data_IF_460004044156
#
_entry.id   IF_460004044156
#
_cell.length_a   1.000
_cell.length_b   1.000
_cell.length_c   1.000
_cell.angle_alpha   90.00
_cell.angle_beta   90.00
_cell.angle_gamma   90.00
#
_symmetry.space_group_name_H-M   'P 1'
#
loop_
_entity.id
_entity.type
_entity.pdbx_description
1 polymer ?
#
# COMPACT_ATOMS: atom_id res chain seq x y z
N UNK A 1 -4.79 -23.69 12.23
CA UNK A 1 -4.19 -23.39 10.61
C UNK A 1 -3.64 -24.83 10.45
N UNK A 2 -1.48 -24.52 11.24
CA UNK A 2 -0.92 -25.83 10.83
C UNK A 2 -1.37 -26.99 11.29
N UNK A 3 -2.54 -27.94 12.20
CA UNK A 3 -2.95 -28.71 12.49
C UNK A 3 -3.59 -29.50 10.92
N UNK A 4 -4.24 -28.29 10.38
CA UNK A 4 -5.26 -29.08 9.31
C UNK A 4 -4.70 -29.03 8.53
N UNK A 5 -3.17 -28.54 7.93
CA UNK A 5 -2.26 -28.13 6.98
C UNK A 5 -1.38 -29.66 6.77
N UNK A 6 -1.35 -30.39 8.10
CA UNK A 6 -0.46 -31.52 8.76
C UNK A 6 -1.52 -33.15 7.76
N UNK A 7 -2.83 -32.37 7.96
CA UNK A 7 -3.64 -33.46 7.41
C UNK A 7 -3.84 -33.96 5.82
N UNK A 8 -3.58 -34.73 5.43
CA UNK A 8 -3.01 -34.82 3.73
C UNK A 8 -4.21 -35.28 3.34
N UNK A 9 -5.57 -35.24 3.90
CA UNK A 9 -7.04 -35.21 3.17
C UNK A 9 -7.46 -34.16 3.29
N UNK A 10 -6.72 -32.82 4.00
CA UNK A 10 -7.26 -31.53 3.57
C UNK A 10 -6.38 -30.98 2.72
N UNK A 11 -5.03 -31.13 2.60
CA UNK A 11 -3.95 -31.15 1.38
C UNK A 11 -4.60 -31.38 0.50
N UNK A 12 -5.06 -32.68 -0.12
CA UNK A 12 -5.42 -33.14 -1.12
C UNK A 12 -7.02 -32.43 -1.62
N UNK A 13 -7.89 -31.78 -0.68
CA UNK A 13 -9.08 -30.88 -0.95
C UNK A 13 -8.87 -29.85 -1.67
N UNK A 14 -7.17 -29.15 -0.69
CA UNK A 14 -7.08 -27.90 -1.04
C UNK A 14 -6.21 -28.09 -2.63
N UNK A 15 -6.34 -29.41 -2.59
CA UNK A 15 -5.17 -29.09 -4.35
C UNK A 15 -6.35 -29.80 -5.45
N UNK A 16 -7.42 -30.04 -4.73
CA UNK A 16 -8.98 -30.05 -6.14
C UNK A 16 -9.01 -28.62 -6.45
N UNK A 17 -8.81 -27.74 -5.00
CA UNK A 17 -9.77 -26.45 -5.56
C UNK A 17 -8.58 -25.62 -6.29
N UNK A 18 -7.41 -26.02 -6.37
CA UNK A 18 -6.53 -25.40 -7.27
C UNK A 18 -6.38 -25.46 -8.09
N UNK A 19 -7.07 -26.58 -8.63
CA UNK A 19 -6.59 -27.00 -10.02
C UNK A 19 -7.82 -26.24 -10.89
N UNK A 20 -9.62 -26.05 -10.41
CA UNK A 20 -10.11 -25.14 -10.28
C UNK A 20 -9.89 -23.75 -10.82
N UNK A 21 -9.11 -23.18 -9.74
CA UNK A 21 -8.26 -21.72 -9.67
C UNK A 21 -7.37 -21.44 -10.97
N UNK A 22 -6.56 -22.45 -10.52
CA UNK A 22 -5.25 -22.00 -11.73
C UNK A 22 -4.33 -20.78 -10.68
N UNK A 23 -3.96 -21.45 -9.37
CA UNK A 23 -2.82 -20.42 -8.94
C UNK A 23 -1.46 -20.87 -9.91
N UNK A 24 -1.37 -19.40 -9.24
CA UNK A 24 0.20 -18.70 -10.15
C UNK A 24 1.40 -18.49 -8.94
N UNK A 25 1.75 -19.91 -8.70
CA UNK A 25 3.04 -20.07 -7.65
C UNK A 25 4.16 -18.98 -8.00
N UNK A 26 4.25 -19.00 -9.13
CA UNK A 26 5.32 -17.88 -9.36
C UNK A 26 5.34 -16.42 -9.10
N UNK A 27 3.95 -16.11 -9.28
CA UNK A 27 3.90 -14.74 -8.48
C UNK A 27 3.12 -14.39 -7.55
N UNK A 28 3.26 -15.94 -6.37
CA UNK A 28 3.29 -15.43 -4.67
C UNK A 28 5.47 -15.52 -4.50
N UNK A 29 5.79 -14.24 -4.27
CA UNK A 29 6.70 -13.53 -3.33
C UNK A 29 7.12 -13.86 -1.79
N UNK A 30 7.93 -14.34 -1.42
CA UNK A 30 8.22 -14.68 0.26
C UNK A 30 9.09 -12.82 0.18
N UNK A 31 8.00 -12.60 1.12
CA UNK A 31 8.50 -10.67 1.48
C UNK A 31 9.95 -11.21 3.15
N UNK A 32 8.84 -12.19 3.38
CA UNK A 32 10.25 -12.26 5.07
C UNK A 32 9.02 -13.76 5.62
N UNK A 33 10.77 -14.54 5.95
CA UNK A 33 10.15 -15.99 6.99
C UNK A 33 11.16 -15.84 7.76
N UNK A 34 10.74 -15.65 9.41
CA UNK A 34 12.17 -15.98 10.36
C UNK A 34 13.10 -16.42 10.18
N UNK A 35 12.86 -17.75 10.18
CA UNK A 35 13.71 -19.05 10.25
C UNK A 35 14.73 -19.26 8.73
N UNK A 36 14.15 -18.55 7.38
CA UNK A 36 14.40 -18.61 6.11
C UNK A 36 14.14 -17.28 5.76
N UNK A 37 15.67 -16.53 6.23
CA UNK A 37 16.35 -14.88 5.81
C UNK A 37 16.34 -14.87 4.03
N UNK A 38 16.90 -16.60 3.77
CA UNK A 38 17.25 -16.60 2.19
C UNK A 38 16.18 -16.60 1.22
N UNK A 39 15.17 -16.96 2.02
CA UNK A 39 13.53 -16.90 1.09
C UNK A 39 13.13 -15.67 0.23
N UNK A 40 13.91 -14.74 1.28
CA UNK A 40 13.11 -13.30 0.53
C UNK A 40 13.94 -13.30 -0.57
N UNK A 41 12.38 -12.71 -1.71
CA UNK A 41 12.66 -11.85 -2.85
C UNK A 41 12.45 -13.31 -3.24
N UNK A 42 12.48 -14.64 -3.55
CA UNK A 42 12.27 -15.77 -4.47
C UNK A 42 10.50 -15.73 -4.20
N UNK A 43 10.08 -16.45 -5.34
CA UNK A 43 8.88 -17.31 -5.46
C UNK A 43 8.99 -18.55 -5.02
N UNK A 44 7.28 -18.95 -4.49
CA UNK A 44 6.93 -19.97 -4.16
C UNK A 44 7.43 -21.10 -5.15
N UNK A 45 7.33 -20.94 -6.33
CA UNK A 45 7.46 -21.97 -7.31
C UNK A 45 9.13 -22.16 -7.20
N UNK A 46 10.02 -21.18 -7.60
CA UNK A 46 11.17 -21.44 -7.23
C UNK A 46 11.76 -22.03 -6.37
N UNK A 47 11.27 -21.66 -5.03
CA UNK A 47 11.61 -22.66 -3.80
C UNK A 47 11.33 -23.46 -3.93
N UNK A 48 10.29 -24.05 -4.16
CA UNK A 48 9.61 -25.88 -4.47
C UNK A 48 10.59 -25.81 -5.18
N UNK A 49 10.62 -26.04 -6.39
CA UNK A 49 11.51 -26.18 -7.85
C UNK A 49 12.58 -27.01 -6.76
N UNK A 50 13.99 -25.91 -6.50
CA UNK A 50 14.56 -26.04 -5.82
C UNK A 50 14.36 -26.79 -4.41
N UNK A 51 13.81 -26.98 -4.11
CA UNK A 51 14.01 -28.46 -3.12
C UNK A 51 12.96 -30.04 -3.59
N UNK A 52 12.81 -29.83 -4.88
CA UNK A 52 12.20 -31.10 -5.86
C UNK A 52 11.35 -30.96 -5.49
N UNK A 53 10.05 -30.43 -4.97
CA UNK A 53 8.74 -30.64 -4.28
C UNK A 53 7.47 -29.53 -4.86
N UNK A 54 6.59 -30.70 -4.79
CA UNK A 54 5.54 -29.52 -5.71
C UNK A 54 5.24 -28.11 -4.46
N UNK A 55 4.31 -27.08 -5.55
CA UNK A 55 4.53 -25.95 -4.65
C UNK A 55 3.12 -25.86 -3.47
N UNK A 56 2.24 -26.67 -3.81
CA UNK A 56 1.21 -26.83 -2.63
C UNK A 56 1.94 -27.43 -1.39
N UNK A 57 2.63 -28.57 -1.63
CA UNK A 57 3.53 -29.08 -0.29
C UNK A 57 4.05 -28.36 0.04
N UNK A 58 5.44 -28.01 -0.50
CA UNK A 58 6.29 -27.16 -0.22
C UNK A 58 5.55 -26.11 0.60
N UNK A 59 4.79 -25.08 0.38
CA UNK A 59 3.98 -24.13 0.88
C UNK A 59 3.01 -24.53 2.44
N UNK A 60 2.60 -25.41 2.34
CA UNK A 60 2.20 -25.98 3.26
C UNK A 60 2.66 -26.52 4.81
N UNK A 61 4.15 -27.21 4.36
CA UNK A 61 5.19 -27.17 5.38
C UNK A 61 5.84 -26.27 5.86
N UNK A 62 6.11 -25.39 4.96
CA UNK A 62 6.70 -23.90 5.11
C UNK A 62 5.82 -23.32 6.18
N UNK A 63 4.29 -23.35 5.81
CA UNK A 63 3.54 -22.58 6.56
C UNK A 63 3.50 -23.61 8.11
N UNK A 64 3.61 -25.02 8.39
CA UNK A 64 3.66 -25.34 9.55
C UNK A 64 4.89 -25.04 10.40
N UNK A 65 6.34 -25.21 9.43
CA UNK A 65 7.40 -24.84 10.27
C UNK A 65 7.06 -23.42 10.95
N UNK A 66 6.45 -22.14 10.39
CA UNK A 66 6.90 -20.87 10.49
C UNK A 66 5.33 -20.81 11.32
N UNK A 67 5.00 -22.26 11.85
CA UNK A 67 3.05 -21.42 12.65
C UNK A 67 2.50 -20.55 11.79
N UNK A 68 2.37 -20.18 10.19
CA UNK A 68 1.89 -19.52 9.72
C UNK A 68 2.64 -17.74 9.84
N UNK A 69 3.51 -17.85 10.03
CA UNK A 69 4.03 -16.00 9.97
C UNK A 69 5.30 -16.13 9.07
N UNK A 70 4.15 -16.39 7.54
CA UNK A 70 5.52 -15.60 6.46
C UNK A 70 4.34 -14.78 5.85
N UNK A 71 5.21 -13.56 5.64
CA UNK A 71 4.72 -12.56 4.46
C UNK A 71 5.49 -12.81 3.53
N UNK A 72 3.97 -12.35 2.34
CA UNK A 72 4.25 -12.68 0.91
C UNK A 72 3.99 -11.42 0.11
N UNK A 73 4.17 -11.18 -1.26
CA UNK A 73 3.88 -10.49 -2.12
C UNK A 73 3.18 -11.26 -3.47
N UNK A 74 1.81 -10.65 -3.66
CA UNK A 74 0.83 -11.41 -4.27
C UNK A 74 0.78 -10.70 -5.34
N UNK A 75 1.47 -10.60 -6.52
CA UNK A 75 1.53 -9.95 -7.36
C UNK A 75 0.29 -10.68 -8.42
N UNK A 76 -1.07 -10.09 -7.99
CA UNK A 76 -2.62 -10.59 -8.25
C UNK A 76 -3.21 -9.21 -9.07
N UNK A 77 -2.68 -8.18 -9.03
CA UNK A 77 -3.12 -7.18 -10.01
C UNK A 77 -2.55 -7.05 -11.64
N UNK A 78 -3.92 -6.07 -11.95
CA UNK A 78 -3.35 -6.00 -13.38
C UNK A 78 -3.25 -4.45 -13.83
N UNK A 79 -2.30 -3.91 -14.34
CA UNK A 79 -2.16 -2.47 -14.34
C UNK A 79 -3.58 -1.53 -15.20
N UNK A 80 -3.97 -2.66 -16.10
CA UNK A 80 -4.86 -1.96 -17.22
C UNK A 80 -6.11 -1.87 -16.04
N UNK A 81 -6.32 -2.87 -14.99
CA UNK A 81 -7.89 -2.63 -14.22
C UNK A 81 -7.40 -1.29 -13.52
N UNK A 82 -6.16 -1.11 -12.90
CA UNK A 82 -6.01 -0.43 -12.06
C UNK A 82 -6.09 1.46 -12.46
N UNK A 83 -5.77 1.22 -14.27
CA UNK A 83 -6.12 2.69 -14.82
C UNK A 83 -7.56 2.63 -14.96
N UNK A 84 -7.74 1.55 -15.57
CA UNK A 84 -10.03 1.52 -15.82
C UNK A 84 -10.39 2.04 -14.45
N UNK A 85 -10.25 1.71 -13.32
CA UNK A 85 -11.14 1.94 -12.06
C UNK A 85 -10.23 3.27 -11.81
N UNK A 86 -9.06 3.78 -11.81
CA UNK A 86 -8.33 4.93 -11.44
C UNK A 86 -9.33 6.20 -12.17
N UNK A 87 -9.58 5.62 -13.45
CA UNK A 87 -10.27 6.61 -14.58
C UNK A 87 -11.66 6.95 -13.70
N UNK A 88 -12.53 5.97 -13.38
CA UNK A 88 -13.58 5.92 -13.06
C UNK A 88 -14.03 7.51 -12.21
N UNK A 89 -14.79 8.52 -12.52
CA UNK A 89 -15.29 9.65 -11.49
C UNK A 89 -15.89 9.28 -10.00
N UNK A 90 -16.14 8.73 -9.80
CA UNK A 90 -16.92 8.35 -8.25
C UNK A 90 -15.21 7.43 -7.59
N UNK A 91 -14.54 7.28 -7.77
CA UNK A 91 -13.60 6.17 -7.49
C UNK A 91 -12.93 7.30 -7.04
N UNK A 92 -12.71 7.17 -5.19
CA UNK A 92 -11.87 7.90 -4.40
C UNK A 92 -10.20 7.27 -4.86
N UNK A 93 -9.21 8.14 -4.70
CA UNK A 93 -7.61 7.57 -4.13
C UNK A 93 -7.66 7.42 -2.82
N UNK A 94 -7.14 5.42 -2.41
CA UNK A 94 -6.71 5.23 -1.28
C UNK A 94 -5.23 4.17 -0.85
N UNK A 95 -4.37 4.71 0.02
CA UNK A 95 -3.17 3.76 0.31
C UNK A 95 -3.02 2.28 0.07
N UNK A 96 -4.62 2.16 1.21
CA UNK A 96 -4.51 0.47 2.04
C UNK A 96 -3.46 0.84 2.67
N UNK A 97 -3.12 1.25 3.60
CA UNK A 97 -1.35 1.39 4.01
C UNK A 97 -1.93 1.92 5.20
N UNK A 98 -0.87 1.12 6.55
CA UNK A 98 -0.58 1.79 8.02
C UNK A 98 0.75 2.51 7.68
N UNK A 99 0.75 3.42 8.72
CA UNK A 99 1.45 4.28 9.05
C UNK A 99 2.90 3.45 8.84
N UNK A 100 3.83 3.83 8.70
CA UNK A 100 5.42 3.32 8.36
C UNK A 100 6.09 4.31 8.06
N UNK A 101 7.62 4.67 8.86
CA UNK A 101 8.60 4.80 8.54
C UNK A 101 9.89 4.32 8.83
N UNK A 102 10.86 5.10 7.77
CA UNK A 102 11.63 4.22 7.35
C UNK A 102 13.12 4.29 8.64
N UNK A 103 12.50 4.91 9.65
CA UNK A 103 13.40 4.72 11.06
C UNK A 103 12.30 4.16 12.34
N UNK A 104 12.85 3.68 13.06
CA UNK A 104 12.54 3.32 14.52
C UNK A 104 11.50 1.86 14.27
N UNK A 105 10.45 2.20 15.35
CA UNK A 105 9.71 0.70 15.64
C UNK A 105 8.82 0.86 14.35
N UNK A 106 8.45 1.52 13.27
CA UNK A 106 7.63 1.82 12.13
C UNK A 106 8.10 1.11 10.92
N UNK A 107 9.88 1.11 11.26
CA UNK A 107 10.19 0.79 10.10
C UNK A 107 10.36 -1.38 9.99
N UNK A 108 9.55 -1.89 10.74
CA UNK A 108 9.50 -3.26 10.65
C UNK A 108 8.75 -3.39 9.47
N UNK A 109 10.27 -5.01 8.89
CA UNK A 109 9.18 -5.58 7.77
C UNK A 109 9.61 -4.89 6.25
N UNK A 110 8.96 -5.41 5.23
CA UNK A 110 8.97 -5.16 3.89
C UNK A 110 7.52 -4.40 3.26
N UNK A 111 7.08 -3.49 3.52
CA UNK A 111 5.57 -3.04 3.76
C UNK A 111 5.64 -2.92 1.77
N UNK A 112 4.21 -3.30 1.38
CA UNK A 112 4.01 -2.72 0.09
C UNK A 112 4.40 -1.14 -0.46
N UNK A 113 5.02 -1.05 -1.52
CA UNK A 113 5.56 0.55 -2.05
C UNK A 113 4.62 1.68 -2.15
N UNK A 114 3.33 0.99 -2.10
CA UNK A 114 2.33 1.75 -1.48
C UNK A 114 2.10 2.61 -0.70
N UNK A 115 2.72 2.20 1.04
CA UNK A 115 2.68 3.01 1.95
C UNK A 115 3.46 3.78 1.99
N UNK A 116 4.42 4.43 1.25
CA UNK A 116 5.17 5.45 0.70
C UNK A 116 4.62 5.98 -0.33
N UNK A 117 4.36 5.55 -1.47
CA UNK A 117 4.52 6.02 -2.75
C UNK A 117 3.02 6.29 -3.02
N UNK A 118 2.03 6.07 -2.90
CA UNK A 118 0.52 6.12 -3.34
C UNK A 118 0.58 7.32 -3.90
N UNK A 119 0.11 8.11 -3.23
CA UNK A 119 -0.05 9.11 -3.71
C UNK A 119 0.50 10.25 -4.80
N UNK A 120 2.11 10.08 -4.72
CA UNK A 120 3.12 10.74 -5.21
C UNK A 120 3.10 9.54 -7.03
N UNK A 121 2.87 8.46 -6.83
CA UNK A 121 2.54 7.80 -7.74
C UNK A 121 1.44 8.49 -8.99
N UNK A 122 0.56 8.76 -8.29
CA UNK A 122 -0.72 9.45 -8.51
C UNK A 122 -0.29 10.52 -9.74
N UNK A 123 0.38 11.27 -9.20
CA UNK A 123 0.56 12.40 -9.79
C UNK A 123 1.75 12.68 -10.53
N UNK A 124 2.88 11.08 -10.36
CA UNK A 124 4.13 11.58 -11.12
C UNK A 124 3.18 10.30 -12.74
N UNK A 125 3.01 9.19 -12.22
CA UNK A 125 3.13 8.18 -13.35
C UNK A 125 1.55 8.55 -13.63
N UNK A 126 0.48 8.60 -13.59
CA UNK A 126 -0.72 8.28 -14.15
C UNK A 126 -1.10 9.96 -14.15
N UNK A 127 -0.51 10.94 -13.62
CA UNK A 127 -1.22 12.10 -14.18
C UNK A 127 0.17 12.49 -15.52
N UNK A 128 1.30 13.22 -14.92
CA UNK A 128 2.38 13.36 -16.16
C UNK A 128 2.67 12.27 -16.84
N UNK A 129 2.98 11.53 -16.58
CA UNK A 129 3.39 10.42 -17.69
C UNK A 129 2.68 9.94 -18.64
N UNK A 130 1.12 9.50 -18.05
CA UNK A 130 0.53 7.82 -18.38
C UNK A 130 -1.06 8.99 -18.61
N UNK A 131 -1.05 10.44 -18.37
CA UNK A 131 -2.30 11.02 -18.53
C UNK A 131 -3.55 10.72 -18.48
N UNK A 132 -3.62 9.29 -17.91
CA UNK A 132 -4.83 8.38 -17.19
C UNK A 132 -5.69 9.48 -16.24
N UNK A 133 -5.34 10.12 -15.42
CA UNK A 133 -6.05 11.74 -14.88
C UNK A 133 -5.48 13.12 -15.31
N UNK A 134 -6.33 13.94 -15.57
CA UNK A 134 -5.85 15.72 -15.00
C UNK A 134 -5.14 15.62 -13.56
N UNK A 135 -4.12 16.56 -13.63
CA UNK A 135 -3.87 16.78 -12.11
C UNK A 135 -4.96 17.37 -11.23
N UNK A 136 -6.03 18.11 -11.34
CA UNK A 136 -7.34 18.33 -11.08
C UNK A 136 -7.92 17.67 -10.39
N UNK A 137 -8.57 16.69 -11.69
CA UNK A 137 -9.23 15.12 -11.24
C UNK A 137 -8.59 14.71 -10.05
N UNK A 138 -7.16 14.07 -10.27
CA UNK A 138 -6.23 13.39 -8.98
C UNK A 138 -6.42 14.24 -7.63
N UNK A 139 -6.23 15.90 -7.55
CA UNK A 139 -6.10 15.79 -6.46
C UNK A 139 -7.71 16.22 -5.51
N UNK A 140 -8.63 15.90 -6.47
CA UNK A 140 -10.27 16.04 -6.19
C UNK A 140 -10.13 14.17 -5.62
N UNK A 141 -9.92 13.23 -6.22
CA UNK A 141 -10.12 12.29 -6.09
C UNK A 141 -9.27 12.18 -4.47
N UNK A 142 -7.67 12.20 -4.50
CA UNK A 142 -6.90 12.06 -3.29
C UNK A 142 -7.79 13.03 -1.90
N UNK A 143 -8.29 14.70 -2.19
CA UNK A 143 -8.87 15.30 -0.96
C UNK A 143 -10.25 15.07 -0.94
N UNK A 144 -10.85 16.44 -2.00
CA UNK A 144 -12.25 16.64 -1.92
C UNK A 144 -13.25 15.39 -1.66
N UNK A 145 -13.18 14.81 -2.88
CA UNK A 145 -13.96 13.58 -3.15
C UNK A 145 -14.09 12.53 -1.88
N UNK A 146 -12.77 12.17 -1.45
CA UNK A 146 -12.82 11.51 0.06
C UNK A 146 -12.99 12.37 1.04
N UNK A 147 -13.23 13.54 1.67
CA UNK A 147 -13.69 14.15 2.60
C UNK A 147 -15.30 14.36 2.98
N UNK A 148 -15.69 14.46 1.29
CA UNK A 148 -17.33 14.52 0.71
C UNK A 148 -17.91 13.34 1.14
N UNK A 149 -17.15 11.98 0.95
CA UNK A 149 -17.85 10.83 1.30
C UNK A 149 -17.74 10.68 2.85
N UNK A 150 -16.92 11.01 3.58
CA UNK A 150 -16.34 10.81 4.92
C UNK A 150 -17.19 12.20 5.70
N UNK A 151 -18.07 12.75 4.96
CA UNK A 151 -18.58 13.94 5.32
C UNK A 151 -17.74 15.11 6.77
N UNK A 152 -16.10 15.14 5.84
CA UNK A 152 -15.51 16.21 6.52
C UNK A 152 -16.07 17.70 5.80
N UNK A 153 -16.48 18.79 6.58
CA UNK A 153 -17.03 19.49 5.95
C UNK A 153 -15.80 20.48 5.96
N UNK A 154 -15.08 20.99 7.23
CA UNK A 154 -13.60 21.86 7.17
C UNK A 154 -12.12 21.22 6.54
N UNK A 155 -12.20 19.82 5.89
CA UNK A 155 -11.13 19.58 4.96
C UNK A 155 -11.33 19.24 3.73
N UNK A 156 -10.70 19.00 2.73
CA UNK A 156 -10.32 18.52 1.39
C UNK A 156 -10.36 19.41 0.40
N UNK A 157 -10.90 20.86 0.60
CA UNK A 157 -10.64 22.10 -0.09
C UNK A 157 -9.92 22.95 0.68
N UNK A 158 -9.38 23.99 -0.18
CA UNK A 158 -8.36 24.83 -0.26
C UNK A 158 -9.43 26.75 -0.40
N UNK A 159 -10.24 26.43 0.94
CA UNK A 159 -11.17 28.03 0.85
C UNK A 159 -11.27 28.37 2.73
N UNK A 160 -11.29 29.22 2.75
CA UNK A 160 -11.71 30.21 3.91
C UNK A 160 -12.43 30.04 4.84
N UNK A 161 -12.19 29.88 6.49
CA UNK A 161 -12.52 29.10 7.33
C UNK A 161 -12.43 27.36 7.39
N UNK A 162 -11.54 26.75 6.49
CA UNK A 162 -10.95 25.69 6.44
C UNK A 162 -9.81 25.22 7.24
N UNK A 163 -9.80 23.75 7.81
CA UNK A 163 -8.62 23.63 8.39
C UNK A 163 -7.21 23.73 7.21
N UNK A 164 -6.25 24.27 7.87
CA UNK A 164 -5.38 23.82 6.91
C UNK A 164 -4.40 22.83 6.53
N UNK A 165 -4.65 21.93 6.69
CA UNK A 165 -4.26 20.84 5.52
C UNK A 165 -3.59 20.86 4.24
N UNK A 166 -2.23 21.07 4.03
CA UNK A 166 -2.30 21.35 2.22
C UNK A 166 -0.90 20.33 2.56
N UNK A 167 -0.90 20.34 0.74
CA UNK A 167 0.79 19.77 0.17
C UNK A 167 1.16 20.82 -0.44
N UNK A 168 1.89 21.22 -0.62
CA UNK A 168 3.31 21.88 -0.97
C UNK A 168 3.65 20.87 -2.13
N UNK A 169 3.91 20.84 -3.75
CA UNK A 169 4.38 20.15 -4.72
C UNK A 169 4.92 20.64 -5.65
N UNK A 170 5.95 20.16 -6.21
CA UNK A 170 6.17 20.17 -7.97
C UNK A 170 5.80 19.13 -8.61
N UNK A 171 4.59 19.98 -9.24
CA UNK A 171 4.27 18.73 -10.33
C UNK A 171 5.21 18.13 -11.32
N UNK A 172 5.74 18.77 -11.62
CA UNK A 172 7.26 18.22 -12.82
C UNK A 172 8.02 17.39 -12.31
N UNK A 173 8.48 17.32 -10.88
CA UNK A 173 9.15 16.01 -10.05
C UNK A 173 8.56 15.48 -9.08
N UNK A 174 7.52 15.55 -9.00
CA UNK A 174 7.07 14.87 -7.97
C UNK A 174 6.61 13.04 -8.38
N UNK A 175 7.15 11.97 -7.95
CA UNK A 175 7.27 10.78 -8.15
C UNK A 175 8.10 10.13 -6.77
N UNK A 176 7.17 8.28 -6.89
CA UNK A 176 7.67 7.72 -5.97
C UNK A 176 8.78 6.81 -6.13
N UNK A 177 9.66 6.64 -5.15
CA UNK A 177 10.34 5.94 -4.78
C UNK A 177 11.08 4.76 -4.21
N UNK A 178 9.94 4.22 -3.99
CA UNK A 178 10.02 2.82 -3.17
C UNK A 178 9.57 1.75 -3.95
N UNK A 179 10.60 0.55 -3.66
CA UNK A 179 10.25 -0.57 -4.90
C UNK A 179 9.93 -1.29 -4.03
N UNK A 180 9.42 -2.63 -4.30
CA UNK A 180 9.16 -4.01 -3.64
C UNK A 180 10.49 -4.01 -2.91
N UNK A 181 11.63 -4.01 -3.23
CA UNK A 181 12.57 -4.31 -2.78
C UNK A 181 13.57 -3.78 -1.80
N UNK A 182 13.61 -2.44 -1.91
CA UNK A 182 13.39 -1.10 -1.08
C UNK A 182 12.57 -0.04 -1.01
N UNK A 183 11.04 -1.03 -0.10
CA UNK A 183 10.53 0.10 0.21
C UNK A 183 9.85 1.62 1.16
N UNK A 184 11.27 1.27 2.09
CA UNK A 184 11.43 2.30 3.01
C UNK A 184 12.08 3.43 2.26
N UNK A 185 11.22 4.05 1.06
CA UNK A 185 12.06 4.97 0.92
C UNK A 185 10.84 6.45 0.47
N UNK A 186 10.70 7.82 1.02
CA UNK A 186 10.19 8.96 0.83
C UNK A 186 10.01 9.28 -0.35
N UNK A 187 8.89 9.58 -0.95
CA UNK A 187 8.44 10.23 -2.11
C UNK A 187 9.10 11.90 -2.51
N UNK A 188 10.06 11.86 -3.93
CA UNK A 188 10.77 13.30 -3.89
C UNK A 188 9.67 14.18 -4.76
N UNK A 189 9.93 15.51 -4.85
CA UNK A 189 8.78 16.55 -4.92
C UNK A 189 8.14 16.93 -4.18
N UNK A 190 7.99 16.87 -2.99
CA UNK A 190 7.04 17.51 -1.88
C UNK A 190 7.92 17.94 -1.39
N UNK A 191 7.66 19.40 -1.35
CA UNK A 191 8.09 20.89 -0.58
C UNK A 191 7.97 20.87 1.05
N UNK A 192 6.33 20.94 0.88
CA UNK A 192 5.80 20.92 2.29
C UNK A 192 4.43 20.15 2.43
N UNK A 193 4.17 19.67 4.19
CA UNK A 193 3.16 19.23 3.99
C UNK A 193 2.77 19.70 5.61
N UNK A 194 1.41 20.54 5.49
CA UNK A 194 1.04 20.84 6.65
C UNK A 194 -0.34 20.08 7.21
N UNK A 195 -0.49 20.28 8.36
CA UNK A 195 -1.59 19.45 8.99
C UNK A 195 -2.21 20.58 10.31
N UNK A 196 -3.16 20.88 10.41
CA UNK A 196 -3.95 22.00 10.65
C UNK A 196 -3.16 22.75 11.02
N UNK A 197 -2.85 23.87 10.17
CA UNK A 197 -1.83 24.98 10.22
C UNK A 197 -0.23 24.97 10.66
N UNK A 198 0.20 23.80 11.13
CA UNK A 198 1.63 23.68 11.25
C UNK A 198 2.13 22.28 10.42
N UNK A 199 3.50 23.14 10.15
CA UNK A 199 4.50 22.49 9.06
C UNK A 199 4.62 21.15 9.81
N UNK A 200 4.48 20.40 9.22
CA UNK A 200 4.93 18.86 9.63
C UNK A 200 6.22 18.11 8.84
N UNK A 201 6.11 18.76 7.24
CA UNK A 201 7.61 18.52 6.81
C UNK A 201 7.65 19.41 6.12
N UNK A 202 8.92 20.02 6.16
CA UNK A 202 9.69 21.27 5.10
C UNK A 202 11.10 20.54 4.36
N UNK A 203 11.00 20.69 3.02
CA UNK A 203 12.13 20.35 2.52
C UNK A 203 12.26 18.62 2.10
N UNK A 204 11.67 17.77 2.56
CA UNK A 204 11.98 16.67 2.64
C UNK A 204 12.38 16.28 4.54
N UNK A 205 12.40 17.08 5.18
CA UNK A 205 12.63 16.53 6.80
C UNK A 205 11.45 16.96 7.37
N UNK A 206 11.07 16.26 8.35
CA UNK A 206 10.23 16.29 9.78
C UNK A 206 10.54 17.25 10.78
N UNK A 207 9.45 17.79 11.01
CA UNK A 207 9.67 19.02 12.08
C UNK A 207 9.39 18.29 13.50
N UNK A 208 9.15 17.32 13.89
CA UNK A 208 8.36 16.73 14.59
C UNK A 208 7.42 17.06 15.38
N UNK A 209 6.26 18.47 14.58
CA UNK A 209 4.70 18.69 14.94
C UNK A 209 4.30 17.65 15.06
N UNK A 210 3.33 17.55 16.03
CA UNK A 210 2.25 16.12 16.28
C UNK A 210 0.90 17.25 16.20
N UNK A 211 0.40 17.83 15.42
CA UNK A 211 -0.82 18.31 14.86
C UNK A 211 -1.92 17.85 14.32
N UNK A 212 -1.71 16.48 14.39
CA UNK A 212 -2.59 15.60 13.83
C UNK A 212 -3.54 15.36 14.52
N UNK A 213 -4.85 14.88 14.18
CA UNK A 213 -5.93 14.84 15.07
C UNK A 213 -7.01 13.55 15.26
N UNK A 214 -6.98 12.77 16.14
CA UNK A 214 -8.32 12.14 15.44
C UNK A 214 -9.18 12.23 15.75
N UNK A 215 -10.10 12.19 13.93
CA UNK A 215 -11.26 12.71 13.76
C UNK A 215 -12.42 11.45 14.27
N UNK A 216 -13.45 12.02 14.76
CA UNK A 216 -14.58 11.52 15.13
C UNK A 216 -15.72 11.42 14.25
N UNK A 217 -16.32 10.65 13.51
CA UNK A 217 -17.59 10.60 13.16
C UNK A 217 -18.52 11.22 13.81
N UNK A 218 -19.48 12.42 13.46
CA UNK A 218 -20.46 12.70 14.31
C UNK A 218 -20.41 13.56 15.45
N UNK A 219 -18.76 14.12 15.64
CA UNK A 219 -18.60 14.92 16.78
C UNK A 219 -17.68 15.96 15.85
N UNK A 220 -16.92 15.39 15.02
CA UNK A 220 -15.25 16.60 14.90
C UNK A 220 -15.97 16.98 13.29
N UNK A 221 -17.17 16.56 12.83
CA UNK A 221 -17.98 16.87 11.52
C UNK A 221 -18.94 18.12 11.09
N UNK A 222 -18.01 19.16 11.92
CA UNK A 222 -19.01 20.17 11.45
C UNK A 222 -20.67 20.35 12.10
N UNK A 223 -21.12 20.32 13.59
CA UNK A 223 -22.71 19.95 13.95
C UNK A 223 -23.25 21.42 13.01
N UNK A 224 -24.50 20.77 12.56
CA UNK A 224 -25.80 21.10 11.60
C UNK A 224 -25.31 22.47 10.75
#
# INVERSE_FOLDING_TARGET
>A
MCERLADPAVRERIRGEEVETGRAWDRIVIARARQHPEWAGKSVADLARSAGRDPLEWTADALIEHEGAVDIVHHSMNEDDVRYVMAKRWVAIGSDSRANAPYGPLSFGKPHPRSYGTFARVLGKYVREERVLTLVDAVRKMTGLTASRLRLRDRGIVREGARADLVVFDPATIVDTATYDDPHRYPVGIEQVIVNGAVALDRGETTRERAGRFLRHGRDLGGR
#
